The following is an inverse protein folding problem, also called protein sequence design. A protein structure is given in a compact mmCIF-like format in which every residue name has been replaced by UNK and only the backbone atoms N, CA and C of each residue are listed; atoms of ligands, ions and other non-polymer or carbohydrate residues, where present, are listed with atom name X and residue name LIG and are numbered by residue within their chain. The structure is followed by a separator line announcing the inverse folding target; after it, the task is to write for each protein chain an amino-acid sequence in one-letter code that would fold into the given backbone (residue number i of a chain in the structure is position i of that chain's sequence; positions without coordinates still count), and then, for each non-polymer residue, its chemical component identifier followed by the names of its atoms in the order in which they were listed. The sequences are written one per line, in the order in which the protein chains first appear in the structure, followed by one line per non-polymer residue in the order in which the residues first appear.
data_IF_394235737062
#
_entry.id   IF_394235737062
#
_cell.length_a   1.000
_cell.length_b   1.000
_cell.length_c   1.000
_cell.angle_alpha   90.00
_cell.angle_beta   90.00
_cell.angle_gamma   90.00
#
_symmetry.space_group_name_H-M   'P 1'
#
loop_
_entity.id
_entity.type
_entity.pdbx_description
1 polymer ?
#
# COMPACT_ATOMS: atom_id res chain seq x y z
N UNK A 1 -10.50 8.65 27.29
CA UNK A 1 -11.31 9.01 26.64
C UNK A 1 -11.82 10.46 26.85
N UNK A 2 -12.92 10.40 28.67
CA UNK A 2 -13.13 11.75 29.44
C UNK A 2 -11.70 12.31 29.76
N UNK A 3 -10.72 11.92 29.94
CA UNK A 3 -9.38 12.42 30.25
C UNK A 3 -8.99 13.41 28.68
N UNK A 4 -8.89 12.97 27.78
CA UNK A 4 -7.99 13.38 26.72
C UNK A 4 -9.24 14.03 25.82
N UNK A 5 -10.35 14.00 25.81
CA UNK A 5 -11.35 14.32 24.98
C UNK A 5 -12.81 15.23 26.17
N UNK A 6 -12.67 14.87 26.87
CA UNK A 6 -13.35 15.90 27.73
C UNK A 6 -15.38 14.72 27.79
N UNK A 7 -14.84 13.53 26.99
CA UNK A 7 -16.20 12.45 27.19
C UNK A 7 -16.31 12.22 28.39
N UNK A 8 -17.80 12.37 28.64
CA UNK A 8 -18.40 11.42 29.66
C UNK A 8 -19.15 9.87 29.38
N UNK A 9 -18.75 10.15 27.80
CA UNK A 9 -18.85 8.61 27.18
C UNK A 9 -18.62 8.72 25.92
N UNK A 10 -17.66 7.73 25.89
CA UNK A 10 -16.86 6.86 24.27
C UNK A 10 -17.15 7.82 22.89
N UNK A 11 -16.96 8.34 22.14
CA UNK A 11 -17.77 8.67 21.03
C UNK A 11 -16.73 7.97 20.10
N UNK A 12 -17.28 7.32 19.70
CA UNK A 12 -16.45 6.49 17.92
C UNK A 12 -15.74 7.89 17.33
N UNK A 13 -16.37 8.83 16.81
CA UNK A 13 -15.46 10.20 16.11
C UNK A 13 -14.29 10.38 16.76
N UNK A 14 -13.98 10.30 17.76
CA UNK A 14 -12.66 10.22 18.88
C UNK A 14 -11.94 9.18 19.32
N UNK A 15 -12.60 8.17 18.61
CA UNK A 15 -11.61 6.76 18.71
C UNK A 15 -10.85 6.90 17.88
N UNK A 16 -11.39 7.34 16.47
CA UNK A 16 -10.90 7.61 14.99
C UNK A 16 -9.86 8.38 15.04
N UNK A 17 -10.31 9.91 16.04
CA UNK A 17 -9.36 10.73 15.96
C UNK A 17 -7.72 10.37 16.83
N UNK A 18 -8.46 9.62 17.83
CA UNK A 18 -7.11 8.53 18.82
C UNK A 18 -6.19 7.71 17.85
N UNK A 19 -6.70 6.70 17.04
CA UNK A 19 -5.90 6.11 16.13
C UNK A 19 -5.62 6.34 15.16
N UNK A 20 -5.78 8.01 14.29
CA UNK A 20 -5.27 8.79 13.58
C UNK A 20 -4.44 9.60 13.92
N UNK A 21 -4.26 9.54 15.32
CA UNK A 21 -3.44 10.57 15.99
C UNK A 21 -1.75 9.49 16.58
N UNK A 22 -2.43 8.60 16.90
CA UNK A 22 -1.13 7.33 16.92
C UNK A 22 -0.78 6.51 15.68
N UNK A 23 -1.29 6.60 14.70
CA UNK A 23 -0.58 6.50 13.31
C UNK A 23 0.35 7.43 12.33
N UNK A 24 0.05 8.99 13.07
CA UNK A 24 0.95 10.18 13.32
C UNK A 24 2.46 9.78 13.76
N UNK A 25 2.70 9.26 14.88
CA UNK A 25 3.90 8.47 15.67
C UNK A 25 4.48 7.77 14.86
N UNK A 26 4.12 6.81 13.94
CA UNK A 26 4.66 6.03 13.33
C UNK A 26 5.13 6.10 11.81
N UNK A 27 6.11 7.27 11.99
CA UNK A 27 6.97 7.67 10.85
C UNK A 27 8.33 7.21 11.49
N UNK A 28 9.07 7.22 10.18
CA UNK A 28 10.33 6.62 10.35
C UNK A 28 11.05 8.20 9.47
N UNK A 29 11.77 8.66 10.02
CA UNK A 29 12.34 10.09 9.43
C UNK A 29 14.14 9.95 8.76
N UNK A 30 14.99 8.61 9.30
CA UNK A 30 15.95 8.47 9.73
C UNK A 30 16.63 7.55 9.09
N UNK A 31 15.84 6.96 7.63
CA UNK A 31 16.34 6.04 6.51
C UNK A 31 18.18 6.14 6.36
N UNK A 32 18.64 5.42 5.80
CA UNK A 32 20.13 5.22 5.44
C UNK A 32 19.82 6.06 4.33
N UNK A 33 18.99 6.29 3.61
CA UNK A 33 18.41 6.93 2.38
C UNK A 33 18.17 8.77 2.38
N UNK A 34 17.32 8.80 4.02
CA UNK A 34 17.18 10.09 4.30
C UNK A 34 18.48 10.94 4.67
N UNK A 35 19.91 10.00 5.37
CA UNK A 35 20.57 10.11 6.01
C UNK A 35 21.72 10.53 4.75
N UNK A 36 21.80 10.33 3.88
CA UNK A 36 22.43 10.36 2.10
C UNK A 36 22.51 11.71 2.06
N UNK A 37 20.58 11.45 2.03
CA UNK A 37 20.03 13.47 1.75
C UNK A 37 20.44 14.45 2.22
N UNK A 38 20.66 14.29 3.54
CA UNK A 38 21.18 15.43 4.42
C UNK A 38 22.65 15.67 4.51
N UNK A 39 23.38 14.54 3.04
CA UNK A 39 24.59 14.85 3.04
C UNK A 39 25.65 13.89 4.11
N UNK A 40 25.28 13.02 4.21
CA UNK A 40 26.11 11.62 5.11
C UNK A 40 26.17 10.64 3.83
N UNK A 41 27.49 11.42 2.61
CA UNK A 41 27.87 10.46 1.65
C UNK A 41 28.01 8.72 1.89
N UNK A 42 27.96 8.49 3.08
CA UNK A 42 28.68 7.61 4.12
C UNK A 42 27.35 6.62 4.60
N UNK A 43 26.34 6.87 4.62
CA UNK A 43 25.11 6.51 4.73
C UNK A 43 24.38 5.27 3.75
N UNK A 44 25.05 5.33 2.13
CA UNK A 44 24.28 4.39 1.71
C UNK A 44 25.90 4.07 1.45
N UNK A 45 25.96 2.11 0.62
CA UNK A 45 26.91 1.63 -0.01
C UNK A 45 26.71 2.04 -1.50
N UNK A 46 28.33 1.58 -2.00
CA UNK A 46 28.31 1.72 -3.44
C UNK A 46 27.40 1.19 -4.05
N UNK A 47 26.66 -0.29 -3.55
CA UNK A 47 25.63 -0.49 -4.25
C UNK A 47 24.65 -0.34 -4.23
N UNK A 48 23.92 0.57 -3.30
CA UNK A 48 22.96 1.04 -3.05
C UNK A 48 22.74 2.47 -4.12
N UNK A 49 24.16 3.05 -3.97
CA UNK A 49 24.37 4.09 -4.57
C UNK A 49 24.30 4.07 -6.22
N UNK A 50 24.49 2.82 -6.79
CA UNK A 50 24.41 2.39 -8.12
C UNK A 50 22.83 1.90 -8.05
N UNK A 51 22.25 1.53 -7.18
CA UNK A 51 20.62 1.14 -7.23
C UNK A 51 20.26 2.46 -7.42
N UNK A 52 20.16 3.72 -6.70
CA UNK A 52 19.67 4.98 -6.63
C UNK A 52 19.97 5.71 -7.85
N UNK A 53 20.72 5.78 -8.93
CA UNK A 53 21.38 5.88 -10.25
C UNK A 53 20.10 5.24 -11.21
N UNK A 54 19.86 3.81 -11.07
CA UNK A 54 19.15 2.87 -11.42
C UNK A 54 17.72 3.63 -11.62
N UNK A 55 17.44 3.82 -10.38
CA UNK A 55 16.20 4.11 -10.06
C UNK A 55 15.63 4.84 -10.68
N UNK A 56 16.50 6.34 -10.27
CA UNK A 56 16.65 7.44 -11.30
C UNK A 56 16.19 7.54 -12.56
N UNK A 57 17.47 7.10 -13.51
CA UNK A 57 17.64 6.64 -14.90
C UNK A 57 17.44 5.37 -15.44
N UNK A 58 17.92 4.39 -15.72
CA UNK A 58 17.32 3.21 -16.83
C UNK A 58 15.98 2.36 -15.93
N UNK A 59 16.00 2.39 -14.84
CA UNK A 59 15.01 1.41 -14.24
C UNK A 59 13.10 2.33 -14.38
N UNK A 60 13.76 3.94 -14.58
CA UNK A 60 12.64 4.94 -14.61
C UNK A 60 11.65 4.91 -13.20
N UNK A 61 11.79 4.41 -12.08
CA UNK A 61 11.31 4.06 -10.86
C UNK A 61 10.68 5.55 -10.65
N UNK A 62 11.52 6.30 -10.63
CA UNK A 62 11.32 7.78 -10.08
C UNK A 62 10.16 8.37 -10.57
N UNK A 63 9.40 8.16 -11.83
CA UNK A 63 8.65 8.29 -12.76
C UNK A 63 6.98 8.96 -11.66
N UNK A 64 7.03 7.59 -11.33
CA UNK A 64 5.96 7.30 -10.09
C UNK A 64 6.41 7.58 -8.64
N UNK A 65 7.31 7.19 -8.38
CA UNK A 65 8.36 6.87 -6.95
C UNK A 65 9.17 8.15 -7.03
N UNK A 66 8.22 9.14 -5.92
CA UNK A 66 9.35 10.78 -6.26
C UNK A 66 8.83 11.14 -5.00
N UNK A 67 9.18 12.57 -4.81
CA UNK A 67 8.74 13.54 -3.38
C UNK A 67 9.29 12.37 -2.03
N UNK A 68 8.89 13.23 -1.08
CA UNK A 68 9.06 12.96 0.27
C UNK A 68 8.74 11.45 0.59
N UNK A 69 7.34 11.15 -0.11
CA UNK A 69 6.68 10.30 0.49
C UNK A 69 7.58 8.61 -0.40
N UNK A 70 8.25 9.04 -1.73
CA UNK A 70 8.44 8.05 -2.77
C UNK A 70 7.18 7.92 -3.55
N UNK A 71 6.59 8.39 -3.71
CA UNK A 71 5.01 8.39 -4.31
C UNK A 71 4.70 9.88 -4.84
N UNK A 72 4.29 9.77 -6.29
CA UNK A 72 3.40 10.54 -7.16
C UNK A 72 1.63 10.40 -6.45
N UNK A 73 1.48 9.81 -5.43
CA UNK A 73 -0.33 9.19 -5.52
C UNK A 73 -1.27 9.48 -6.24
N UNK A 74 -0.77 9.33 -7.53
CA UNK A 74 -1.57 8.83 -8.62
C UNK A 74 -2.00 7.16 -8.79
N UNK A 75 -2.83 6.88 -9.76
CA UNK A 75 -3.52 5.79 -10.21
C UNK A 75 -2.76 5.19 -11.22
N UNK A 76 -2.33 3.87 -11.49
CA UNK A 76 -1.38 3.00 -12.56
C UNK A 76 -1.70 1.62 -12.62
N UNK A 77 -1.90 1.24 -13.93
CA UNK A 77 -2.52 -0.23 -13.69
C UNK A 77 -1.12 -0.71 -14.55
N UNK A 78 -0.60 -1.76 -13.80
CA UNK A 78 0.75 -1.99 -14.04
C UNK A 78 0.48 -3.45 -14.58
N UNK A 79 -0.49 -3.95 -14.68
CA UNK A 79 -0.87 -5.59 -15.10
C UNK A 79 -0.48 -6.40 -14.19
N UNK A 80 -0.73 -6.29 -12.66
CA UNK A 80 -0.58 -7.19 -11.62
C UNK A 80 -1.78 -8.34 -12.12
N UNK A 81 -1.53 -9.54 -12.45
CA UNK A 81 -2.66 -10.73 -12.90
C UNK A 81 -3.49 -10.92 -11.79
N UNK A 82 -4.15 -11.32 -12.06
CA UNK A 82 -5.53 -11.96 -10.63
C UNK A 82 -4.13 -13.42 -9.86
N UNK A 83 -5.11 -13.13 -8.98
CA UNK A 83 -4.56 -14.79 -7.85
C UNK A 83 -5.51 -16.27 -8.58
N UNK A 84 -5.09 -16.87 -8.45
CA UNK A 84 -5.67 -17.99 -8.78
C UNK A 84 -6.82 -18.73 -7.80
N UNK A 85 -6.34 -17.73 -6.43
CA UNK A 85 -7.08 -18.23 -4.62
C UNK A 85 -8.63 -17.45 -5.68
N UNK A 86 -8.92 -16.05 -6.00
CA UNK A 86 -10.13 -15.50 -6.56
C UNK A 86 -10.96 -16.39 -7.27
N UNK A 87 -10.49 -17.38 -7.97
CA UNK A 87 -11.32 -18.46 -8.58
C UNK A 87 -11.56 -19.77 -8.39
N UNK A 88 -10.66 -20.03 -7.19
CA UNK A 88 -10.68 -21.01 -6.47
C UNK A 88 -10.91 -21.47 -5.41
N UNK A 89 -11.47 -20.73 -4.23
CA UNK A 89 -11.52 -20.52 -3.34
C UNK A 89 -13.37 -19.66 -3.16
N UNK A 90 -14.24 -20.82 -2.50
CA UNK A 90 -15.49 -20.27 -2.06
C UNK A 90 -16.03 -18.81 -1.86
N UNK A 91 -14.86 -18.77 -0.63
CA UNK A 91 -14.85 -17.79 0.33
C UNK A 91 -14.55 -16.50 0.16
N UNK A 92 -13.58 -16.85 -1.07
CA UNK A 92 -12.60 -15.50 -1.66
C UNK A 92 -13.39 -15.18 -3.12
N UNK A 93 -14.39 -15.79 -3.24
CA UNK A 93 -15.13 -15.51 -4.39
C UNK A 93 -16.84 -14.93 -3.28
N UNK A 94 -17.20 -15.61 -2.76
CA UNK A 94 -17.99 -14.95 -1.93
C UNK A 94 -17.77 -13.00 -1.65
N UNK A 95 -16.74 -12.89 -1.13
CA UNK A 95 -16.02 -11.98 -0.69
C UNK A 95 -15.71 -10.99 -1.91
N UNK A 96 -15.35 -11.36 -2.78
CA UNK A 96 -15.61 -10.65 -4.18
C UNK A 96 -16.71 -9.75 -4.39
N UNK A 97 -17.62 -10.83 -5.20
CA UNK A 97 -18.43 -10.48 -5.38
C UNK A 97 -19.26 -9.56 -4.75
N UNK A 98 -19.40 -10.03 -2.89
CA UNK A 98 -19.78 -8.78 -2.08
C UNK A 98 -19.35 -7.17 -2.24
N UNK A 99 -18.04 -7.50 -2.78
CA UNK A 99 -16.96 -6.05 -2.54
C UNK A 99 -17.81 -5.62 -4.00
N UNK A 100 -18.12 -6.02 -4.83
CA UNK A 100 -18.29 -5.36 -6.31
C UNK A 100 -20.01 -4.92 -6.40
N UNK A 101 -20.80 -5.52 -5.32
CA UNK A 101 -22.35 -5.44 -5.33
C UNK A 101 -21.84 -4.15 -3.99
N UNK A 102 -21.66 -4.16 -2.92
CA UNK A 102 -21.26 -3.16 -2.01
C UNK A 102 -20.36 -1.86 -2.74
N UNK A 103 -19.75 -2.03 -3.73
CA UNK A 103 -19.44 -0.66 -4.05
C UNK A 103 -20.64 -0.16 -5.49
N UNK A 104 -21.38 -0.45 -5.96
CA UNK A 104 -22.26 -0.42 -6.50
C UNK A 104 -22.32 -0.47 -8.15
N UNK A 105 -21.43 -1.77 -8.30
CA UNK A 105 -21.19 -2.20 -9.68
C UNK A 105 -22.74 -2.60 -10.16
N UNK A 106 -23.02 -2.52 -11.23
CA UNK A 106 -24.14 -3.52 -12.17
C UNK A 106 -23.71 -4.64 -12.12
N UNK A 107 -25.05 -5.20 -12.39
CA UNK A 107 -25.64 -6.77 -12.39
C UNK A 107 -24.43 -7.29 -13.44
N UNK A 108 -24.18 -6.52 -14.80
CA UNK A 108 -22.77 -7.23 -15.68
C UNK A 108 -21.75 -7.72 -14.75
N UNK A 109 -21.05 -6.59 -14.02
CA UNK A 109 -19.81 -6.52 -13.40
C UNK A 109 -19.96 -7.46 -12.45
N UNK A 110 -20.62 -7.86 -11.37
CA UNK A 110 -21.08 -8.92 -10.33
C UNK A 110 -20.97 -10.29 -11.20
N UNK A 111 -21.68 -10.04 -12.49
CA UNK A 111 -21.66 -11.85 -12.69
C UNK A 111 -20.03 -12.14 -13.34
N UNK A 112 -19.36 -10.98 -13.98
CA UNK A 112 -18.54 -11.34 -15.39
C UNK A 112 -16.83 -10.40 -15.08
N UNK A 113 -16.81 -9.81 -13.92
CA UNK A 113 -15.55 -9.44 -13.30
C UNK A 113 -15.12 -10.14 -12.70
N UNK A 114 -13.50 -10.64 -12.88
CA UNK A 114 -12.89 -11.39 -12.76
C UNK A 114 -11.80 -10.56 -11.65
N UNK A 115 -11.42 -9.38 -12.22
CA UNK A 115 -10.24 -8.55 -11.57
C UNK A 115 -10.70 -7.50 -10.88
N UNK A 116 -10.10 -7.19 -10.16
CA UNK A 116 -10.34 -6.02 -9.30
C UNK A 116 -10.49 -4.46 -10.18
N UNK A 117 -11.28 -3.79 -10.01
CA UNK A 117 -11.91 -2.77 -10.81
C UNK A 117 -10.35 -1.76 -10.41
N UNK A 118 -10.28 -1.94 -8.90
CA UNK A 118 -9.15 -0.82 -8.48
C UNK A 118 -10.00 0.76 -8.19
N UNK A 119 -9.29 1.59 -8.88
CA UNK A 119 -9.99 3.21 -9.07
C UNK A 119 -11.30 3.59 -9.38
N UNK A 120 -11.49 2.64 -10.41
CA UNK A 120 -12.78 2.71 -10.68
C UNK A 120 -14.02 2.48 -9.74
N UNK A 121 -13.84 1.96 -8.38
CA UNK A 121 -14.76 1.99 -7.69
C UNK A 121 -15.43 3.30 -7.47
N UNK A 122 -14.31 4.21 -7.18
CA UNK A 122 -14.43 5.87 -7.18
C UNK A 122 -15.00 6.43 -7.98
N UNK A 123 -14.21 6.69 -9.30
CA UNK A 123 -14.31 7.31 -10.26
C UNK A 123 -15.34 6.85 -11.02
N UNK A 124 -15.84 5.74 -11.30
CA UNK A 124 -17.13 4.92 -12.20
C UNK A 124 -16.60 5.05 -13.70
N UNK A 125 -15.14 5.81 -13.65
CA UNK A 125 -14.78 5.97 -15.61
C UNK A 125 -14.05 4.74 -15.92
N UNK A 126 -14.49 4.31 -17.24
CA UNK A 126 -13.74 2.82 -17.28
C UNK A 126 -13.01 2.75 -17.63
N UNK A 127 -11.74 3.83 -17.84
CA UNK A 127 -10.26 4.07 -18.18
C UNK A 127 -9.47 3.76 -17.07
N UNK A 128 -10.20 4.01 -15.82
CA UNK A 128 -9.75 4.00 -14.49
C UNK A 128 -9.76 2.32 -14.41
N UNK A 129 -10.30 1.46 -14.37
CA UNK A 129 -10.21 -0.40 -14.39
C UNK A 129 -9.05 -0.64 -14.40
N UNK A 130 -8.51 -1.54 -13.48
CA UNK A 130 -7.41 -2.18 -13.34
C UNK A 130 -6.22 -0.73 -12.06
N UNK A 131 -6.80 -0.25 -12.30
CA UNK A 131 -5.40 1.34 -11.82
C UNK A 131 -5.55 1.53 -10.14
N UNK A 132 -4.37 1.10 -9.52
CA UNK A 132 -3.91 1.49 -8.09
C UNK A 132 -3.72 2.75 -7.97
N UNK A 133 -3.23 3.25 -6.87
CA UNK A 133 -2.48 4.24 -6.09
C UNK A 133 -1.03 3.79 -6.25
N UNK A 134 0.15 4.43 -6.67
CA UNK A 134 1.05 4.20 -6.55
C UNK A 134 1.31 4.60 -4.60
N UNK A 135 2.07 3.07 -3.96
CA UNK A 135 2.18 3.11 -2.62
C UNK A 135 3.36 3.88 -2.14
N UNK A 136 3.47 4.50 -1.17
CA UNK A 136 5.24 4.97 -0.73
C UNK A 136 6.01 4.02 -0.88
N UNK A 137 7.49 3.93 -0.65
CA UNK A 137 8.12 3.35 -0.71
C UNK A 137 8.73 3.11 0.28
N UNK A 138 8.72 4.27 1.38
CA UNK A 138 9.44 4.15 2.84
C UNK A 138 8.59 3.22 3.78
N UNK A 139 9.41 2.33 4.10
CA UNK A 139 9.47 1.01 5.37
C UNK A 139 8.85 -0.17 4.22
N UNK A 140 9.14 0.06 3.02
CA UNK A 140 9.21 -1.56 2.39
C UNK A 140 9.45 -2.80 2.42
N UNK A 141 10.97 -2.46 3.16
CA UNK A 141 11.72 -4.01 3.76
C UNK A 141 10.53 -4.79 4.54
N UNK A 142 10.12 -4.51 5.11
CA UNK A 142 9.38 -5.19 5.93
C UNK A 142 7.96 -5.52 5.64
N UNK A 143 7.27 -5.25 4.58
CA UNK A 143 6.09 -5.16 4.48
C UNK A 143 5.80 -6.41 3.24
N UNK A 144 6.64 -7.74 2.81
CA UNK A 144 6.13 -8.64 2.72
C UNK A 144 4.93 -8.77 2.92
N UNK A 145 3.95 -9.56 2.11
CA UNK A 145 4.09 -9.89 0.40
C UNK A 145 3.67 -8.15 -0.39
N UNK A 146 4.24 -8.41 -1.81
CA UNK A 146 4.00 -7.35 -2.60
C UNK A 146 2.83 -7.19 -3.25
N UNK A 147 2.34 -5.74 -3.88
CA UNK A 147 1.50 -5.35 -5.12
C UNK A 147 -0.34 -5.55 -4.19
N UNK A 148 -0.81 -5.16 -4.83
CA UNK A 148 -2.20 -4.50 -4.03
C UNK A 148 -3.02 -6.27 -3.58
N UNK A 149 -2.70 -6.99 -4.39
CA UNK A 149 -3.42 -8.64 -3.99
C UNK A 149 -2.03 -9.68 -3.26
N UNK A 150 -1.48 -9.18 -3.16
CA UNK A 150 -0.06 -9.81 -2.41
C UNK A 150 0.54 -10.76 -3.53
N UNK A 151 0.66 -10.55 -4.71
CA UNK A 151 1.59 -11.77 -4.93
C UNK A 151 2.83 -11.91 -5.69
N UNK A 152 3.10 -11.03 -4.99
CA UNK A 152 4.80 -11.11 -5.40
C UNK A 152 5.75 -11.08 -3.48
N UNK A 153 6.33 -12.18 -3.72
CA UNK A 153 6.63 -12.45 -2.35
C UNK A 153 8.50 -11.64 -1.60
N UNK A 154 8.63 -10.81 -2.46
CA UNK A 154 10.23 -10.25 -2.40
C UNK A 154 10.45 -9.21 -3.01
N UNK A 155 11.30 -7.94 -3.04
CA UNK A 155 11.59 -7.04 -3.51
C UNK A 155 11.66 -7.32 -4.57
N UNK A 156 13.14 -8.80 -4.69
CA UNK A 156 12.93 -8.73 -5.94
C UNK A 156 12.22 -9.03 -7.18
N UNK A 157 11.28 -9.89 -6.72
CA UNK A 157 10.02 -10.56 -7.32
C UNK A 157 9.36 -9.07 -8.23
N UNK A 158 9.69 -7.96 -7.43
CA UNK A 158 8.78 -6.50 -7.86
C UNK A 158 9.76 -6.20 -8.51
N UNK A 159 10.85 -5.92 -8.57
CA UNK A 159 11.99 -5.70 -9.71
C UNK A 159 12.17 -6.25 -10.80
N UNK A 160 12.15 -7.53 -10.73
CA UNK A 160 11.95 -8.55 -11.79
C UNK A 160 10.71 -8.05 -12.75
N UNK A 161 9.66 -8.19 -11.94
CA UNK A 161 8.58 -7.93 -12.52
C UNK A 161 7.91 -6.56 -13.22
N UNK A 162 9.04 -5.43 -12.66
CA UNK A 162 8.61 -4.36 -13.49
C UNK A 162 9.75 -4.97 -14.65
N UNK A 163 10.92 -5.28 -14.64
CA UNK A 163 11.98 -5.59 -15.82
C UNK A 163 11.56 -6.53 -17.09
N UNK A 164 10.81 -7.31 -16.49
CA UNK A 164 9.74 -7.80 -17.51
C UNK A 164 8.83 -6.69 -18.28
N UNK A 165 8.77 -5.70 -18.22
CA UNK A 165 7.41 -4.71 -18.21
C UNK A 165 6.10 -4.98 -17.65
N UNK A 166 6.04 -5.80 -16.38
CA UNK A 166 4.84 -5.87 -15.85
C UNK A 166 4.34 -7.04 -16.51
N UNK A 167 2.76 -7.25 -16.31
CA UNK A 167 2.12 -8.64 -17.11
C UNK A 167 0.40 -7.89 -17.62
N UNK A 168 -0.26 -8.66 -17.53
CA UNK A 168 -1.67 -8.44 -18.14
C UNK A 168 -2.96 -9.28 -17.31
N UNK A 169 -3.43 -8.10 -16.93
CA UNK A 169 -4.77 -8.69 -16.88
C UNK A 169 -5.84 -8.60 -17.12
N UNK A 170 -7.58 -8.79 -16.80
CA UNK A 170 -8.60 -8.49 -17.10
C UNK A 170 -8.82 -6.72 -17.86
N UNK A 171 -7.76 -5.71 -17.60
CA UNK A 171 -8.13 -4.66 -17.94
C UNK A 171 -6.88 -4.20 -18.46
N UNK A 172 -6.12 -4.87 -19.12
CA UNK A 172 -4.93 -4.42 -19.66
C UNK A 172 -4.92 -3.55 -21.18
N UNK A 173 -5.90 -3.20 -21.47
CA UNK A 173 -6.63 -2.13 -22.16
C UNK A 173 -5.91 -0.65 -21.81
N UNK A 174 -5.98 -0.43 -20.04
CA UNK A 174 -5.81 0.45 -19.44
C UNK A 174 -4.30 0.62 -18.74
N UNK A 175 -3.59 -0.19 -19.49
CA UNK A 175 -1.62 -0.68 -18.27
C UNK A 175 -1.39 0.81 -19.05
N UNK A 176 -0.59 1.13 -18.03
CA UNK A 176 -0.15 2.35 -18.23
C UNK A 176 1.27 2.06 -19.26
N UNK A 177 1.43 3.44 -19.93
CA UNK A 177 2.41 3.31 -21.52
C UNK A 177 3.51 3.63 -20.70
N UNK A 178 3.79 3.88 -19.51
CA UNK A 178 5.20 3.49 -18.65
C UNK A 178 5.75 2.45 -18.21
N UNK A 179 4.73 1.30 -18.43
CA UNK A 179 5.32 0.09 -18.02
C UNK A 179 5.64 -1.04 -19.46
N UNK A 180 6.90 -0.72 -19.43
CA UNK A 180 7.87 -1.42 -20.86
C UNK A 180 8.72 -2.34 -19.87
N UNK A 181 9.45 -3.48 -21.00
CA UNK A 181 10.46 -4.09 -20.05
C UNK A 181 12.16 -2.96 -19.99
N UNK A 182 12.75 -2.99 -19.36
CA UNK A 182 13.67 -2.21 -18.42
C UNK A 182 15.04 -2.86 -19.34
N UNK A 183 15.07 -4.06 -19.44
CA UNK A 183 16.31 -5.09 -19.90
C UNK A 183 17.30 -4.37 -19.31
N UNK A 184 17.58 -4.63 -17.27
CA UNK A 184 18.10 -4.28 -16.72
C UNK A 184 18.96 -6.22 -16.17
N UNK A 185 19.78 -5.96 -15.95
CA UNK A 185 20.82 -7.07 -15.86
C UNK A 185 20.62 -7.76 -14.69
N UNK A 186 21.31 -8.76 -13.87
CA UNK A 186 20.97 -9.29 -12.58
C UNK A 186 21.62 -8.58 -11.51
N UNK A 187 22.90 -7.99 -11.77
CA UNK A 187 23.60 -7.52 -11.05
C UNK A 187 22.87 -5.82 -11.05
N UNK A 188 21.85 -5.23 -11.71
CA UNK A 188 21.27 -4.18 -12.15
C UNK A 188 20.08 -4.10 -11.03
N UNK A 189 19.68 -5.48 -11.20
CA UNK A 189 17.98 -5.66 -10.15
C UNK A 189 18.77 -6.00 -9.14
N UNK A 190 19.87 -6.35 -8.35
CA UNK A 190 20.48 -6.53 -7.06
C UNK A 190 20.75 -5.25 -6.27
N UNK A 191 21.02 -4.46 -7.29
CA UNK A 191 21.73 -3.26 -6.85
C UNK A 191 20.69 -1.95 -6.53
N UNK A 192 19.35 -2.76 -7.56
CA UNK A 192 18.10 -1.75 -7.19
C UNK A 192 17.04 -2.23 -5.84
N UNK A 193 17.32 -3.69 -5.72
CA UNK A 193 17.20 -4.27 -4.42
C UNK A 193 17.67 -3.70 -3.23
N UNK A 194 19.11 -3.02 -3.16
CA UNK A 194 19.71 -2.65 -2.18
C UNK A 194 19.08 -1.66 -1.65
N UNK A 195 19.28 -0.51 -3.19
CA UNK A 195 18.61 0.54 -2.79
C UNK A 195 16.67 0.79 -1.87
N UNK A 196 16.01 -0.17 -2.45
CA UNK A 196 14.76 -0.19 -1.71
C UNK A 196 15.25 -0.57 -0.86
N UNK A 197 15.72 -0.97 0.07
CA UNK A 197 16.06 -1.85 1.43
C UNK A 197 16.37 -0.44 2.18
N UNK A 198 17.00 0.56 1.24
CA UNK A 198 18.10 1.44 2.02
C UNK A 198 16.73 2.82 2.33
N UNK A 199 15.18 2.46 2.22
CA UNK A 199 14.16 3.29 1.96
C UNK A 199 13.59 2.94 3.47
N UNK A 200 14.35 1.86 3.71
CA UNK A 200 13.74 1.72 5.33
C UNK A 200 15.03 1.71 6.24
N UNK A 201 14.59 1.69 7.94
CA UNK A 201 15.88 1.71 9.07
C UNK A 201 15.41 0.91 9.71
N UNK A 202 15.25 0.67 10.73
CA UNK A 202 15.59 -0.40 11.60
C UNK A 202 14.00 -0.43 11.87
N UNK A 203 13.55 -1.69 12.16
CA UNK A 203 12.19 -2.36 12.41
C UNK A 203 10.96 -1.73 13.44
N UNK A 204 10.60 -0.70 12.96
CA UNK A 204 9.53 -0.41 14.33
C UNK A 204 8.47 -1.55 14.84
N UNK A 205 9.17 -1.81 16.27
CA UNK A 205 8.37 -2.62 17.39
C UNK A 205 8.03 -2.11 18.13
N UNK A 206 6.55 -2.11 18.31
CA UNK A 206 6.61 -1.38 19.79
C UNK A 206 5.34 -2.71 20.34
N UNK A 207 5.26 -2.57 21.98
CA UNK A 207 4.62 -3.14 22.63
C UNK A 207 3.00 -3.05 22.63
N UNK A 208 2.52 -4.08 22.70
CA UNK A 208 1.25 -4.17 22.79
C UNK A 208 0.54 -3.27 24.39
N UNK A 209 -0.42 -2.37 23.75
CA UNK A 209 -0.89 -1.23 24.98
C UNK A 209 -1.64 -2.33 25.88
N UNK A 210 -1.71 -1.84 27.56
CA UNK A 210 -2.69 -2.69 28.03
C UNK A 210 -4.01 -2.34 27.87
N UNK A 211 -5.02 -3.31 27.63
CA UNK A 211 -6.53 -3.18 27.68
C UNK A 211 -7.05 -3.31 28.80
N UNK A 212 -8.17 -2.54 28.94
CA UNK A 212 -8.56 -2.04 30.46
C UNK A 212 -9.68 -3.76 30.15
N UNK A 213 -10.09 -3.77 31.32
CA UNK A 213 -10.96 -4.89 31.10
C UNK A 213 -12.11 -4.70 30.46
N UNK A 214 -12.81 -5.44 29.70
CA UNK A 214 -14.17 -5.67 29.47
C UNK A 214 -15.33 -4.86 30.85
N UNK A 215 -16.02 -3.45 30.24
CA UNK A 215 -16.80 -3.10 31.95
C UNK A 215 -18.42 -2.37 30.85
N UNK A 216 -19.37 -2.99 31.57
CA UNK A 216 -20.79 -2.22 31.18
C UNK A 216 -20.46 -0.39 31.07
N UNK A 217 -20.86 0.03 29.86
CA UNK A 217 -21.03 1.55 29.87
C UNK A 217 -21.64 1.80 31.58
N UNK A 218 -20.97 3.18 32.27
CA UNK A 218 -21.55 3.69 33.15
C UNK A 218 -22.73 4.19 33.14
N UNK A 219 -23.84 3.81 33.89
CA UNK A 219 -25.20 4.43 34.18
C UNK A 219 -25.45 6.01 33.95
N UNK A 220 -25.58 6.66 32.91
CA UNK A 220 -25.96 8.69 33.05
C UNK A 220 -27.37 8.72 33.91
N UNK A 221 -27.39 9.37 35.16
CA UNK A 221 -28.52 9.70 35.88
C UNK A 221 -30.14 10.21 34.43
N UNK A 222 -29.54 10.16 33.41
CA UNK A 222 -30.79 10.02 31.98
C UNK A 222 -31.16 9.09 31.52
N UNK A 223 -31.11 7.54 31.97
CA UNK A 223 -31.82 6.62 31.43
C UNK A 223 -32.63 6.04 32.61
N UNK A 224 -33.40 6.55 33.50
CA UNK A 224 -34.05 6.34 34.49
C UNK A 224 -35.80 7.00 34.14
N UNK A 225 -35.81 8.06 33.39
CA UNK A 225 -37.04 8.26 32.98
C UNK A 225 -37.86 8.03 31.64
N UNK A 226 -37.44 6.88 31.61
CA UNK A 226 -38.58 5.97 30.60
C UNK A 226 -38.60 4.61 31.44
N UNK A 227 -39.83 4.92 32.36
CA UNK A 227 -41.00 3.58 32.53
C UNK A 227 -41.99 4.62 33.02
#
# INVERSE_FOLDING_TARGET
FKEVFGDEWPKIGNAWKAIAAFERTIVQTDTPFDNYLRGDETALTDQQKNGLELFRGKGGCVECHNGPLLSDEKYYNLGVPQLDRWSDDGLSQVTFRYELYAKGSTEEMYRKTKDDPGFYFRTKQKSDKGKFRTPSLRYTKYTEPYMHNGMLETLRDVVEFYNAGGDTNEYFKNKSPLIKPLGLSDQEVDDLVSFLESLSGDEILMDAPEMPDYAPLPVTENTVQAN
#
